data_IF_558065271407
#
_entry.id   IF_558065271407
#
_cell.length_a   1.000
_cell.length_b   1.000
_cell.length_c   1.000
_cell.angle_alpha   90.00
_cell.angle_beta   90.00
_cell.angle_gamma   90.00
#
_symmetry.space_group_name_H-M   'P 1'
#
loop_
_entity.id
_entity.type
_entity.pdbx_description
1 polymer ?
#
# COMPACT_ATOMS: atom_id res chain seq x y z
N UNK A 1 21.37 -23.17 14.33
CA UNK A 1 21.21 -24.44 13.11
C UNK A 1 20.69 -25.26 13.94
N UNK A 2 19.98 -25.45 15.42
CA UNK A 2 18.78 -26.61 15.85
C UNK A 2 17.18 -26.04 16.07
N UNK A 3 17.42 -24.75 15.85
CA UNK A 3 15.92 -24.17 15.54
C UNK A 3 14.66 -24.76 14.32
N UNK A 4 15.84 -24.88 13.17
CA UNK A 4 15.17 -25.46 12.11
C UNK A 4 14.08 -26.43 11.96
N UNK A 5 14.33 -27.16 13.23
CA UNK A 5 13.60 -28.65 12.96
C UNK A 5 11.91 -28.78 13.91
N UNK A 6 11.45 -28.14 14.26
CA UNK A 6 9.57 -28.09 14.52
C UNK A 6 9.52 -26.70 14.13
N UNK A 7 9.14 -26.53 13.45
CA UNK A 7 8.22 -25.07 12.53
C UNK A 7 6.79 -26.12 11.68
N UNK A 8 5.81 -26.07 12.70
CA UNK A 8 4.58 -26.70 12.70
C UNK A 8 4.18 -25.91 10.90
N UNK A 9 3.82 -26.97 9.92
CA UNK A 9 3.40 -26.47 8.69
C UNK A 9 2.64 -25.08 8.69
N UNK A 10 1.59 -24.80 9.94
CA UNK A 10 0.81 -23.28 9.93
C UNK A 10 1.68 -22.15 10.06
N UNK A 11 2.72 -22.78 11.15
CA UNK A 11 4.06 -21.55 10.99
C UNK A 11 4.41 -21.12 9.81
N UNK A 12 4.93 -22.00 8.84
CA UNK A 12 5.68 -22.01 8.10
C UNK A 12 4.37 -21.35 7.04
N UNK A 13 3.30 -21.68 6.92
CA UNK A 13 2.31 -20.84 5.72
C UNK A 13 1.97 -19.38 6.26
N UNK A 14 2.68 -19.18 7.35
CA UNK A 14 2.83 -17.70 7.82
C UNK A 14 4.03 -16.18 7.42
N UNK A 15 4.85 -17.16 7.22
CA UNK A 15 6.13 -17.01 6.79
C UNK A 15 5.77 -16.48 5.08
N UNK A 16 6.77 -14.73 5.19
CA UNK A 16 6.59 -14.15 3.53
C UNK A 16 7.15 -14.93 2.43
N UNK A 17 6.91 -14.94 1.35
CA UNK A 17 7.30 -15.70 0.35
C UNK A 17 8.94 -15.27 0.04
N UNK A 18 9.31 -14.15 0.57
CA UNK A 18 10.81 -13.98 0.44
C UNK A 18 11.42 -14.99 1.27
N UNK A 19 11.48 -15.12 2.62
CA UNK A 19 11.93 -15.97 4.09
C UNK A 19 11.56 -17.34 3.20
N UNK A 20 10.47 -17.90 2.72
CA UNK A 20 10.10 -19.49 2.27
C UNK A 20 11.20 -19.16 0.99
N UNK A 21 11.14 -18.86 0.14
CA UNK A 21 12.66 -18.86 -0.99
C UNK A 21 13.69 -19.19 -0.30
N UNK A 22 14.13 -18.38 0.36
CA UNK A 22 15.53 -18.40 0.94
C UNK A 22 15.55 -19.95 1.56
N UNK A 23 14.89 -20.26 2.28
CA UNK A 23 14.73 -21.61 3.23
C UNK A 23 14.41 -22.86 2.05
N UNK A 24 13.38 -22.47 0.93
CA UNK A 24 13.78 -23.12 -0.08
C UNK A 24 15.20 -23.61 -1.07
N UNK A 25 16.01 -22.58 -0.90
CA UNK A 25 17.30 -22.65 -1.48
C UNK A 25 18.28 -23.78 -0.39
N UNK A 26 18.34 -23.21 0.59
CA UNK A 26 19.31 -23.36 1.48
C UNK A 26 18.93 -24.93 2.21
N UNK A 27 17.79 -25.35 1.87
CA UNK A 27 17.34 -26.95 1.98
C UNK A 27 18.12 -27.75 1.02
N UNK A 28 18.88 -28.97 1.44
CA UNK A 28 19.53 -30.09 0.63
C UNK A 28 18.54 -31.19 0.73
N UNK A 29 17.84 -31.38 1.46
CA UNK A 29 16.92 -32.24 2.02
C UNK A 29 15.52 -32.14 0.92
N UNK A 30 15.62 -33.17 -0.05
CA UNK A 30 14.53 -33.17 -0.74
C UNK A 30 12.84 -33.16 -0.28
N UNK A 31 12.92 -34.37 0.73
CA UNK A 31 11.47 -34.07 1.86
C UNK A 31 11.16 -32.50 1.96
N UNK A 32 11.92 -32.27 2.81
CA UNK A 32 11.95 -30.68 3.21
C UNK A 32 11.16 -29.52 1.95
N UNK A 33 12.76 -30.09 1.47
CA UNK A 33 12.49 -28.72 0.12
C UNK A 33 10.75 -29.20 -0.51
N UNK A 34 10.33 -30.05 -0.75
CA UNK A 34 8.88 -30.83 -1.38
C UNK A 34 7.76 -29.61 -0.54
N UNK A 35 7.85 -29.78 0.92
CA UNK A 35 7.11 -29.69 1.83
C UNK A 35 7.31 -28.08 1.70
N UNK A 36 8.26 -27.51 1.83
CA UNK A 36 8.38 -25.77 1.99
C UNK A 36 8.09 -25.35 0.45
N UNK A 37 8.04 -26.20 -0.58
CA UNK A 37 7.18 -25.49 -2.29
C UNK A 37 5.99 -25.66 -1.89
N UNK A 38 5.40 -26.79 -1.30
CA UNK A 38 4.11 -27.45 -1.28
C UNK A 38 3.48 -26.13 -0.14
N UNK A 39 4.29 -25.65 1.12
CA UNK A 39 3.72 -24.63 1.87
C UNK A 39 3.53 -23.00 1.10
N UNK A 40 4.59 -22.95 0.26
CA UNK A 40 4.64 -21.57 -1.08
C UNK A 40 3.24 -21.55 -1.63
N UNK A 41 2.73 -22.74 -2.20
CA UNK A 41 1.94 -23.00 -3.42
C UNK A 41 0.59 -23.09 -2.51
N UNK A 42 0.73 -23.26 -1.42
CA UNK A 42 -0.51 -23.62 -0.64
C UNK A 42 -0.99 -22.30 0.27
N UNK A 43 0.21 -21.64 0.42
CA UNK A 43 -0.20 -20.21 0.78
C UNK A 43 -0.89 -19.07 0.25
N UNK A 44 -0.23 -19.58 -1.04
CA UNK A 44 -0.83 -18.79 -2.23
C UNK A 44 -2.47 -18.61 -2.98
N UNK A 45 -2.88 -20.00 -2.91
CA UNK A 45 -3.80 -20.21 -3.20
C UNK A 45 -5.04 -20.06 -1.70
N UNK A 46 -4.50 -19.92 -0.84
CA UNK A 46 -5.06 -19.74 0.63
C UNK A 46 -5.65 -18.25 0.53
N UNK A 47 -4.59 -17.45 0.57
CA UNK A 47 -4.31 -16.07 0.24
C UNK A 47 -5.42 -15.26 -0.50
N UNK A 48 -5.80 -15.86 -1.94
CA UNK A 48 -6.18 -16.03 -3.20
C UNK A 48 -7.63 -15.91 -2.88
N UNK A 49 -8.22 -17.50 -2.18
CA UNK A 49 -9.31 -17.78 -2.43
C UNK A 49 -9.92 -17.10 -1.00
N UNK A 50 -9.22 -16.70 -0.06
CA UNK A 50 -9.46 -15.97 0.96
C UNK A 50 -9.88 -14.73 0.43
N UNK A 51 -9.16 -13.95 -0.52
CA UNK A 51 -9.37 -12.50 -0.98
C UNK A 51 -10.64 -12.48 -1.63
N UNK A 52 -10.79 -13.54 -2.74
CA UNK A 52 -12.44 -13.59 -3.39
C UNK A 52 -13.50 -13.69 -2.75
N UNK A 53 -13.27 -14.96 -1.09
CA UNK A 53 -14.40 -15.36 -0.69
C UNK A 53 -14.81 -14.00 0.16
N UNK A 54 -14.14 -13.10 0.54
CA UNK A 54 -14.02 -11.74 1.55
C UNK A 54 -14.50 -10.57 0.71
N UNK A 55 -14.00 -10.56 -0.72
CA UNK A 55 -14.16 -9.53 -1.50
C UNK A 55 -16.08 -9.70 -2.04
N UNK A 56 -16.11 -11.36 -2.63
CA UNK A 56 -17.69 -11.24 -2.62
C UNK A 56 -18.29 -11.11 -1.62
N UNK A 57 -17.94 -12.14 -0.38
CA UNK A 57 -19.09 -11.63 0.80
C UNK A 57 -19.24 -10.03 1.09
N UNK A 58 -18.60 -8.84 1.17
CA UNK A 58 -18.76 -7.25 1.51
C UNK A 58 -19.37 -7.02 0.26
N UNK A 59 -19.57 -7.25 -1.10
CA UNK A 59 -19.90 -7.28 -1.68
C UNK A 59 -21.27 -7.48 -2.18
N UNK A 60 -21.55 -8.76 -1.41
CA UNK A 60 -23.07 -9.14 -1.38
C UNK A 60 -23.67 -8.66 -0.58
N UNK A 61 -23.08 -8.28 0.67
CA UNK A 61 -23.93 -7.47 1.84
C UNK A 61 -24.11 -6.35 1.31
N UNK A 62 -23.12 -5.06 0.93
CA UNK A 62 -23.10 -4.06 1.09
C UNK A 62 -23.05 -3.42 -0.67
N UNK A 63 -23.35 -4.16 -0.97
CA UNK A 63 -23.12 -3.95 -3.29
C UNK A 63 -22.14 -4.04 -3.55
N UNK A 64 -22.08 -4.16 -5.05
CA UNK A 64 -21.03 -3.89 -6.19
C UNK A 64 -20.15 -2.58 -5.92
N UNK A 65 -20.86 -1.50 -6.22
CA UNK A 65 -20.05 -0.41 -6.22
C UNK A 65 -19.60 0.11 -4.82
N UNK A 66 -19.14 -0.66 -4.15
CA UNK A 66 -18.35 -0.24 -2.94
C UNK A 66 -16.86 -1.39 -2.76
N UNK A 67 -17.25 -2.00 -3.89
CA UNK A 67 -15.83 -3.62 -4.07
C UNK A 67 -14.40 -3.26 -4.03
N UNK A 68 -14.26 -1.68 -4.20
CA UNK A 68 -12.79 -0.35 -3.91
C UNK A 68 -12.60 -0.61 -2.20
N UNK A 69 -13.63 -0.15 -1.64
CA UNK A 69 -13.60 -0.17 0.09
C UNK A 69 -13.36 -2.07 0.29
N UNK A 70 -13.93 -2.73 0.02
CA UNK A 70 -13.62 -4.49 0.48
C UNK A 70 -11.81 -4.71 -0.15
N UNK A 71 -11.84 -4.16 -1.03
CA UNK A 71 -9.65 -4.76 -1.33
C UNK A 71 -9.11 -3.65 -0.23
N UNK A 72 -9.33 -2.51 -0.13
CA UNK A 72 -8.78 -2.18 1.39
C UNK A 72 -8.60 -2.97 2.21
N UNK A 73 -9.60 -2.82 2.39
CA UNK A 73 -10.23 -3.25 4.17
C UNK A 73 -9.19 -5.23 4.03
N UNK A 74 -9.63 -5.98 2.81
CA UNK A 74 -8.64 -7.21 2.97
C UNK A 74 -7.23 -6.80 3.00
N UNK A 75 -6.83 -6.19 2.71
CA UNK A 75 -5.44 -5.50 2.29
C UNK A 75 -5.08 -4.99 4.24
N UNK A 76 -6.14 -4.41 4.18
CA UNK A 76 -5.79 -3.62 5.98
C UNK A 76 -5.63 -4.72 7.28
N UNK A 77 -6.53 -6.07 7.01
CA UNK A 77 -6.80 -6.94 7.60
C UNK A 77 -5.76 -7.95 7.79
N UNK A 78 -5.20 -8.30 6.48
CA UNK A 78 -4.00 -8.84 6.23
C UNK A 78 -2.75 -8.07 7.33
N UNK A 79 -2.69 -6.96 7.26
CA UNK A 79 -1.57 -6.18 8.02
C UNK A 79 -2.00 -6.23 9.88
N UNK A 80 -3.24 -5.93 9.96
CA UNK A 80 -3.20 -5.73 11.03
C UNK A 80 -3.29 -6.92 12.16
N UNK A 81 -3.29 -8.32 11.61
CA UNK A 81 -3.27 -9.16 12.36
C UNK A 81 -1.89 -9.40 12.63
N UNK A 82 -0.95 -8.83 11.86
CA UNK A 82 0.95 -9.00 12.59
C UNK A 82 1.31 -7.70 12.81
N UNK A 83 0.84 -6.91 12.27
CA UNK A 83 2.14 -5.10 12.75
C UNK A 83 0.36 -4.65 13.30
N UNK A 84 1.05 -4.30 14.83
CA UNK A 84 0.39 -2.87 15.58
C UNK A 84 0.65 -1.65 15.03
N UNK A 85 0.01 -0.77 15.75
CA UNK A 85 0.41 0.55 15.26
C UNK A 85 1.27 1.18 16.40
N UNK A 86 1.87 0.25 17.66
CA UNK A 86 3.61 0.53 18.36
C UNK A 86 2.82 1.46 19.45
N UNK A 87 1.50 1.39 20.04
CA UNK A 87 1.20 2.15 21.18
C UNK A 87 -0.31 1.14 21.92
N UNK A 88 -0.43 1.48 22.79
CA UNK A 88 -1.27 1.04 23.76
C UNK A 88 -2.67 0.66 23.24
N UNK A 89 -2.95 -0.68 23.23
CA UNK A 89 -4.77 -1.13 22.47
C UNK A 89 -5.53 -0.22 22.33
N UNK A 90 -6.37 0.02 23.22
CA UNK A 90 -7.36 0.74 23.20
C UNK A 90 -7.08 2.28 22.58
N UNK A 91 -6.02 2.92 22.64
CA UNK A 91 -5.79 3.64 21.70
C UNK A 91 -5.73 3.72 20.45
N UNK A 92 -5.12 2.35 19.74
CA UNK A 92 -5.07 1.42 18.59
C UNK A 92 -6.16 1.60 18.45
N UNK A 93 -7.03 1.49 18.56
CA UNK A 93 -8.82 1.36 18.33
C UNK A 93 -9.23 2.19 18.06
N UNK A 94 -8.96 3.35 18.77
CA UNK A 94 -9.11 4.92 18.56
C UNK A 94 -8.37 5.35 16.99
N UNK A 95 -7.01 4.97 17.52
CA UNK A 95 -6.69 5.08 15.93
C UNK A 95 -7.11 4.11 14.23
N UNK A 96 -7.43 3.25 14.71
CA UNK A 96 -8.11 2.50 13.70
C UNK A 96 -9.62 3.15 13.55
N UNK A 97 -10.46 4.30 14.53
CA UNK A 97 -11.80 4.44 13.74
C UNK A 97 -11.13 5.66 13.05
N UNK A 98 -9.88 6.45 13.72
CA UNK A 98 -9.87 7.92 12.95
C UNK A 98 -9.04 7.03 11.44
N UNK A 99 -8.58 6.26 11.31
CA UNK A 99 -8.17 5.53 9.67
C UNK A 99 -9.14 5.35 8.84
N UNK A 100 -10.46 5.11 9.43
CA UNK A 100 -11.61 4.45 8.54
C UNK A 100 -12.09 5.69 8.37
N UNK A 101 -12.42 7.15 9.58
CA UNK A 101 -12.97 7.83 9.20
C UNK A 101 -12.65 9.08 7.90
N UNK A 102 -10.43 8.93 7.93
CA UNK A 102 -10.33 9.21 6.72
C UNK A 102 -10.06 8.76 5.79
N UNK A 103 -10.12 7.10 5.36
CA UNK A 103 -10.56 6.67 4.26
C UNK A 103 -11.84 6.49 3.78
N UNK A 104 -12.74 6.76 4.48
CA UNK A 104 -14.04 7.21 4.36
C UNK A 104 -14.43 8.61 3.60
N UNK A 105 -13.65 9.69 4.18
CA UNK A 105 -13.30 10.86 3.79
C UNK A 105 -13.10 11.10 2.40
N UNK A 106 -11.79 10.36 1.96
CA UNK A 106 -10.88 10.56 1.10
C UNK A 106 -11.54 10.50 -0.28
N UNK A 107 -12.45 10.06 -0.82
CA UNK A 107 -13.26 10.41 -2.05
C UNK A 107 -13.89 11.49 -2.20
N UNK A 108 -14.46 12.07 -1.07
CA UNK A 108 -14.73 13.21 -0.86
C UNK A 108 -14.22 14.56 -1.38
N UNK A 109 -12.79 14.24 -1.10
CA UNK A 109 -11.82 15.50 -1.53
C UNK A 109 -11.99 15.68 -2.78
N UNK A 110 -11.90 14.86 -3.82
CA UNK A 110 -12.01 14.84 -5.43
C UNK A 110 -12.85 15.55 -5.65
N UNK A 111 -14.52 16.14 -4.95
CA UNK A 111 -15.44 16.87 -5.38
C UNK A 111 -14.85 18.49 -5.09
N UNK A 112 -13.62 18.88 -3.98
CA UNK A 112 -14.07 20.04 -4.33
C UNK A 112 -13.36 20.73 -5.18
N UNK A 113 -14.08 22.00 -5.84
CA UNK A 113 -13.72 22.49 -6.90
C UNK A 113 -12.41 23.26 -7.14
N UNK A 114 -11.62 23.42 -5.72
CA UNK A 114 -10.01 24.27 -6.14
C UNK A 114 -8.92 22.99 -5.66
N UNK A 115 -8.50 23.21 -6.50
CA UNK A 115 -7.40 21.78 -6.31
C UNK A 115 -6.05 22.38 -5.44
N UNK A 116 -5.66 23.81 -4.90
CA UNK A 116 -5.07 24.13 -3.83
C UNK A 116 -5.88 23.72 -2.35
N UNK A 117 -7.31 23.58 -2.24
CA UNK A 117 -7.57 22.87 -1.09
C UNK A 117 -7.65 21.77 -1.11
N UNK A 118 -8.04 20.72 -2.48
CA UNK A 118 -7.00 19.38 -2.18
C UNK A 118 -6.07 19.12 -1.59
N UNK A 119 -4.69 19.88 -2.00
CA UNK A 119 -3.50 19.42 -1.97
C UNK A 119 -3.34 19.61 -0.87
N UNK A 120 -4.51 20.66 0.13
CA UNK A 120 -3.84 20.66 1.97
C UNK A 120 -4.57 19.57 2.31
N UNK A 121 -5.82 19.43 1.96
CA UNK A 121 -6.64 18.00 2.36
C UNK A 121 -5.96 16.81 2.24
N UNK A 122 -5.23 16.34 1.00
CA UNK A 122 -4.63 15.27 0.83
C UNK A 122 -3.34 15.00 1.99
N UNK A 123 -2.68 16.65 2.25
CA UNK A 123 -1.33 16.33 2.72
C UNK A 123 -1.63 16.24 4.31
N UNK A 124 -2.78 17.04 4.79
CA UNK A 124 -3.36 16.81 6.08
C UNK A 124 -3.19 15.31 6.22
N UNK A 125 -4.59 14.64 5.50
CA UNK A 125 -4.78 13.03 5.69
C UNK A 125 -4.04 12.29 5.61
N UNK A 126 -2.81 12.59 4.78
CA UNK A 126 -1.72 11.02 4.68
C UNK A 126 -0.94 11.55 5.93
N UNK A 127 -0.39 12.84 6.25
CA UNK A 127 0.27 13.40 7.85
C UNK A 127 -0.12 12.54 8.74
N UNK A 128 -1.54 12.58 8.84
CA UNK A 128 -2.41 11.73 9.78
C UNK A 128 -2.11 10.68 9.31
N UNK A 129 -2.35 9.65 8.78
CA UNK A 129 -2.47 8.33 8.46
C UNK A 129 -1.00 8.28 8.66
N UNK A 130 0.27 8.43 8.45
CA UNK A 130 1.72 8.26 8.95
C UNK A 130 1.72 8.78 10.36
N UNK A 131 1.00 9.30 11.08
CA UNK A 131 1.43 9.59 12.20
C UNK A 131 0.48 8.40 13.24
N UNK A 132 -0.32 8.08 12.68
CA UNK A 132 -1.50 7.19 13.37
C UNK A 132 -0.70 5.77 13.35
N UNK A 133 -0.15 5.32 12.35
CA UNK A 133 -0.13 3.99 12.17
C UNK A 133 1.11 3.97 11.76
N UNK A 134 2.32 4.58 11.57
CA UNK A 134 3.35 4.54 11.14
C UNK A 134 4.54 4.36 12.31
N UNK A 135 4.20 4.42 13.82
CA UNK A 135 5.22 4.49 15.02
C UNK A 135 6.57 3.57 14.26
N UNK A 136 6.56 2.35 13.72
CA UNK A 136 7.58 1.50 13.16
C UNK A 136 7.38 1.67 11.66
N UNK A 137 7.71 2.55 11.29
CA UNK A 137 7.68 2.41 9.34
C UNK A 137 8.88 1.33 8.70
N UNK A 138 9.45 0.52 9.25
CA UNK A 138 9.76 -0.38 8.73
C UNK A 138 9.07 -1.30 8.18
N UNK A 139 8.11 -1.61 8.96
CA UNK A 139 6.52 -2.96 8.81
C UNK A 139 5.56 -2.42 8.26
N UNK A 140 6.33 -1.34 7.26
CA UNK A 140 4.97 -1.08 6.20
C UNK A 140 3.87 -0.15 6.00
N UNK A 141 3.16 -0.43 7.39
CA UNK A 141 2.20 0.32 7.67
C UNK A 141 1.73 1.53 6.78
N UNK A 142 2.78 2.69 6.76
CA UNK A 142 2.65 3.72 6.25
C UNK A 142 2.32 3.56 4.24
N UNK A 143 3.05 2.97 4.37
CA UNK A 143 2.67 2.66 2.30
C UNK A 143 1.64 1.45 2.25
N UNK A 144 1.10 0.70 3.03
CA UNK A 144 -0.37 0.21 3.11
C UNK A 144 -1.40 1.22 3.23
N UNK A 145 -1.15 2.18 4.15
CA UNK A 145 -2.45 3.13 4.49
C UNK A 145 -2.67 3.88 3.12
N UNK A 146 -1.03 4.67 2.56
CA UNK A 146 -1.13 5.52 1.54
C UNK A 146 -1.79 4.72 0.34
N UNK A 147 -1.41 3.11 0.13
CA UNK A 147 -1.75 3.01 -0.83
C UNK A 147 -4.08 2.77 -0.91
N UNK A 148 -4.23 2.24 0.44
CA UNK A 148 -5.48 2.17 0.30
C UNK A 148 -6.36 3.27 -0.17
N UNK A 149 -5.57 4.55 0.81
CA UNK A 149 -6.15 5.85 0.58
C UNK A 149 -5.99 6.22 -0.98
N UNK A 150 -5.06 6.40 -1.26
CA UNK A 150 -4.63 6.42 -3.10
C UNK A 150 -5.42 5.85 -3.76
N UNK A 151 -5.95 4.58 -3.87
CA UNK A 151 -6.48 3.54 -4.35
C UNK A 151 -8.15 4.00 -3.88
N UNK A 152 -9.04 4.37 -2.87
CA UNK A 152 -9.91 4.87 -2.66
C UNK A 152 -10.14 6.28 -3.95
N UNK A 153 -9.60 7.19 -3.75
CA UNK A 153 -9.63 8.25 -4.13
C UNK A 153 -9.46 8.11 -5.93
N UNK A 154 -8.45 6.74 -6.29
CA UNK A 154 -8.54 6.84 -7.79
C UNK A 154 -9.76 6.06 -8.47
N UNK A 155 -10.50 5.21 -7.63
CA UNK A 155 -11.29 4.34 -8.26
C UNK A 155 -13.01 4.68 -7.17
N UNK A 156 -12.91 5.19 -6.34
CA UNK A 156 -14.45 5.69 -5.66
C UNK A 156 -14.59 7.39 -6.48
N UNK A 157 -16.05 6.78 -7.15
CA UNK A 157 -16.36 8.28 -7.42
C UNK A 157 -18.01 8.22 -7.06
N UNK A 158 -18.95 9.10 -6.11
CA UNK A 158 -19.87 8.86 -5.34
C UNK A 158 -20.57 9.17 -6.26
N UNK A 159 -21.81 8.19 -7.38
CA UNK A 159 -22.70 8.60 -7.87
C UNK A 159 -24.43 8.59 -7.32
N UNK A 160 -24.05 7.93 -6.25
CA UNK A 160 -25.51 8.42 -5.27
C UNK A 160 -25.35 8.63 -3.81
N UNK A 161 -26.36 9.00 -3.37
CA UNK A 161 -26.41 8.78 -1.84
C UNK A 161 -25.90 7.13 -1.43
N UNK A 162 -26.61 6.24 -1.90
CA UNK A 162 -26.71 4.81 -1.31
C UNK A 162 -25.33 4.33 -1.45
N UNK A 163 -24.14 4.43 -2.27
CA UNK A 163 -23.08 4.53 -2.20
C UNK A 163 -22.43 4.63 -0.25
N UNK A 164 -22.71 6.03 -0.89
CA UNK A 164 -22.23 6.94 0.61
C UNK A 164 -22.24 6.36 1.57
N UNK A 165 -23.53 6.12 1.80
CA UNK A 165 -24.20 5.07 3.21
C UNK A 165 -23.84 3.74 3.33
N UNK A 166 -23.37 3.08 1.88
CA UNK A 166 -23.25 1.66 1.80
C UNK A 166 -21.33 1.61 2.55
N UNK A 167 -20.67 2.76 1.87
CA UNK A 167 -19.22 3.01 1.79
C UNK A 167 -19.11 3.26 3.75
N UNK A 168 -19.94 4.02 4.35
CA UNK A 168 -20.11 4.14 5.70
C UNK A 168 -20.41 2.28 6.45
N UNK A 169 -21.65 2.24 6.09
CA UNK A 169 -21.18 0.85 6.88
C UNK A 169 -20.53 -0.32 6.48
N UNK A 170 -19.63 -0.02 5.71
CA UNK A 170 -18.99 -1.21 5.29
C UNK A 170 -17.65 -1.02 6.15
N UNK A 171 -17.24 0.43 6.57
CA UNK A 171 -16.25 0.64 7.10
C UNK A 171 -16.69 0.17 8.79
N UNK A 172 -17.99 0.67 9.15
CA UNK A 172 -18.47 0.29 10.40
C UNK A 172 -18.59 -0.76 11.08
N UNK A 173 -19.50 -1.85 9.90
CA UNK A 173 -18.92 -3.52 10.16
C UNK A 173 -17.66 -3.84 10.33
N UNK A 174 -16.82 -3.62 9.29
CA UNK A 174 -14.98 -4.14 9.37
C UNK A 174 -14.63 -3.45 10.64
N UNK A 175 -14.67 -2.03 11.22
CA UNK A 175 -14.46 -1.81 12.60
C UNK A 175 -14.31 -2.32 13.29
N UNK A 176 -15.63 -3.01 13.86
CA UNK A 176 -16.22 -4.02 14.35
C UNK A 176 -15.53 -4.88 14.61
N UNK A 177 -15.22 -5.65 13.41
CA UNK A 177 -14.60 -7.04 13.12
C UNK A 177 -13.42 -6.79 13.25
N UNK A 178 -12.65 -5.86 12.92
CA UNK A 178 -10.98 -5.42 12.80
C UNK A 178 -10.84 -4.86 14.08
N UNK A 179 -11.13 -4.29 15.07
CA UNK A 179 -11.27 -3.74 16.52
C UNK A 179 -10.73 -5.48 17.51
N UNK A 180 -11.65 -6.65 17.04
CA UNK A 180 -11.93 -7.49 17.61
C UNK A 180 -10.37 -8.30 17.66
N UNK A 181 -10.37 -8.42 16.45
CA UNK A 181 -8.81 -9.16 15.93
C UNK A 181 -7.76 -8.85 16.36
N UNK A 182 -7.63 -7.14 15.91
CA UNK A 182 -6.66 -6.59 16.49
C UNK A 182 -6.70 -6.62 18.25
N UNK A 183 -7.45 -6.25 18.84
CA UNK A 183 -7.73 -6.99 20.48
C UNK A 183 -6.39 -7.72 20.66
N UNK A 184 -7.63 -8.89 20.51
CA UNK A 184 -6.87 -10.48 20.49
C UNK A 184 -5.63 -10.59 20.24
N UNK A 185 -5.00 -9.57 18.79
CA UNK A 185 -2.90 -10.04 18.39
C UNK A 185 -2.90 -9.56 19.11
N UNK A 186 -3.10 -7.81 20.00
CA UNK A 186 -2.27 -7.18 19.89
C UNK A 186 -2.29 -6.40 21.54
N UNK A 187 -3.44 -6.98 22.98
CA UNK A 187 -3.64 -6.59 23.81
C UNK A 187 -2.20 -6.12 24.90
N UNK A 188 -1.42 -6.91 24.69
CA UNK A 188 -0.25 -6.95 25.08
C UNK A 188 1.06 -5.99 24.63
N UNK A 189 0.54 -5.58 23.00
CA UNK A 189 1.81 -4.48 22.89
C UNK A 189 1.78 -3.17 23.76
N UNK A 190 3.21 -2.79 23.49
CA UNK A 190 3.33 -1.53 24.21
C UNK A 190 2.43 -1.19 25.12
N UNK A 191 1.95 -1.32 26.00
CA UNK A 191 1.11 -1.21 26.84
C UNK A 191 1.43 0.58 27.78
N UNK A 192 2.62 0.87 27.95
CA UNK A 192 3.07 1.48 28.45
C UNK A 192 3.31 3.02 27.36
N UNK A 193 2.96 2.99 26.10
CA UNK A 193 3.27 3.92 25.09
C UNK A 193 1.42 4.62 24.67
N UNK A 194 1.49 5.90 25.05
CA UNK A 194 -0.03 6.13 25.04
C UNK A 194 -0.07 7.39 23.72
N UNK A 195 -1.21 7.06 23.22
CA UNK A 195 -1.43 8.35 21.96
C UNK A 195 -0.84 9.53 22.17
N UNK A 196 -1.44 10.27 23.32
CA UNK A 196 -0.32 11.17 23.84
C UNK A 196 1.15 11.40 23.54
N UNK A 197 1.61 10.05 23.76
CA UNK A 197 2.87 9.94 24.01
C UNK A 197 3.47 10.14 22.26
N UNK A 198 2.53 9.39 21.56
CA UNK A 198 3.05 9.68 19.79
C UNK A 198 3.04 10.77 19.52
N UNK A 199 1.76 11.64 19.76
CA UNK A 199 1.49 13.05 19.18
C UNK A 199 3.10 13.92 19.79
N UNK A 200 3.57 13.69 21.16
CA UNK A 200 4.56 14.74 21.59
C UNK A 200 5.89 14.05 20.92
N UNK A 201 6.05 12.58 20.40
CA UNK A 201 7.11 12.62 19.50
C UNK A 201 7.34 13.07 18.36
N UNK A 202 5.71 13.03 17.63
CA UNK A 202 6.00 13.57 16.47
C UNK A 202 5.92 15.37 16.36
N UNK A 203 5.97 15.73 17.79
CA UNK A 203 6.40 17.15 17.19
C UNK A 203 8.06 17.29 16.90
N UNK A 204 8.93 16.72 17.48
CA UNK A 204 9.98 16.70 17.29
C UNK A 204 10.49 16.41 15.95
N UNK A 205 11.54 17.15 15.50
CA UNK A 205 12.63 16.81 13.99
C UNK A 205 13.65 15.64 14.59
N UNK A 206 12.66 14.50 13.63
CA UNK A 206 13.89 13.31 13.42
C UNK A 206 13.48 12.97 11.78
N UNK A 207 14.29 11.88 11.54
CA UNK A 207 14.15 11.17 10.99
C UNK A 207 13.32 10.81 10.16
N UNK A 208 12.08 10.04 10.87
CA UNK A 208 10.98 9.62 10.88
C UNK A 208 9.79 10.77 10.18
N UNK A 209 9.53 11.75 11.06
CA UNK A 209 8.78 12.76 10.71
C UNK A 209 9.53 13.80 9.24
N UNK A 210 10.41 14.21 9.38
CA UNK A 210 11.17 14.34 7.95
C UNK A 210 10.74 13.34 6.83
N UNK A 211 10.85 12.44 7.26
CA UNK A 211 10.67 11.03 6.18
C UNK A 211 8.95 11.24 5.72
N UNK A 212 7.98 11.45 7.07
CA UNK A 212 6.28 11.12 6.80
C UNK A 212 5.99 12.70 6.56
N UNK A 213 6.85 13.47 6.53
CA UNK A 213 6.73 14.98 5.70
C UNK A 213 6.96 14.63 4.12
N UNK A 214 8.25 14.26 3.84
CA UNK A 214 8.55 13.93 2.50
C UNK A 214 7.52 13.10 1.82
N UNK A 215 6.70 12.22 2.33
CA UNK A 215 6.12 11.29 1.86
C UNK A 215 4.52 11.94 1.78
N UNK A 216 4.19 12.15 2.57
CA UNK A 216 2.97 12.61 2.44
C UNK A 216 2.46 14.08 1.52
N UNK A 217 3.99 15.17 1.73
CA UNK A 217 3.84 16.16 0.95
C UNK A 217 4.03 16.23 -0.62
N UNK A 218 4.88 15.00 -1.24
CA UNK A 218 5.35 14.66 -2.12
C UNK A 218 4.15 14.31 -2.96
N UNK A 219 3.44 12.89 -2.45
CA UNK A 219 2.36 12.66 -2.90
C UNK A 219 0.99 13.20 -3.14
N UNK A 220 0.58 14.14 -2.08
CA UNK A 220 -0.43 15.28 -2.39
C UNK A 220 -0.10 16.28 -3.29
N UNK A 221 1.33 16.77 -3.46
CA UNK A 221 2.20 17.68 -4.37
C UNK A 221 1.68 16.92 -6.17
N UNK A 222 2.02 15.65 -5.86
CA UNK A 222 1.89 14.88 -7.27
C UNK A 222 0.11 15.11 -7.48
N UNK A 223 -0.67 14.74 -6.38
CA UNK A 223 -1.95 14.62 -6.99
C UNK A 223 -2.51 15.86 -7.22
N UNK A 224 -2.16 17.03 -6.94
CA UNK A 224 -2.27 18.37 -7.33
C UNK A 224 -2.08 18.73 -8.50
N UNK A 225 -0.95 18.38 -8.77
CA UNK A 225 -0.71 18.31 -10.45
C UNK A 225 -1.01 17.72 -11.14
N UNK A 226 -1.68 16.19 -10.64
CA UNK A 226 -2.43 15.85 -11.71
C UNK A 226 -4.23 16.28 -11.92
N UNK A 227 -4.67 16.77 -11.08
CA UNK A 227 -5.97 17.24 -10.67
C UNK A 227 -5.32 18.72 -11.27
N UNK A 228 -4.79 19.26 -11.19
CA UNK A 228 -4.78 20.96 -12.03
C UNK A 228 -4.15 20.46 -13.95
N UNK A 229 -3.59 19.29 -14.12
CA UNK A 229 -3.15 19.24 -15.68
C UNK A 229 -4.93 18.47 -16.11
N UNK A 230 -5.75 18.08 -15.22
CA UNK A 230 -6.81 16.99 -15.73
C UNK A 230 -6.21 15.72 -16.25
N UNK A 231 -5.42 15.07 -15.70
CA UNK A 231 -4.69 13.52 -16.12
C UNK A 231 -5.74 12.68 -15.78
N UNK A 232 -6.80 11.54 -16.36
CA UNK A 232 -7.16 10.79 -16.61
C UNK A 232 -6.64 9.81 -15.42
N UNK A 233 -6.93 8.80 -14.53
CA UNK A 233 -6.34 7.57 -13.85
C UNK A 233 -5.08 7.73 -13.54
N UNK A 234 -4.61 8.73 -13.26
CA UNK A 234 -3.53 9.60 -12.58
C UNK A 234 -3.00 8.74 -11.22
N UNK A 235 -3.57 7.80 -10.41
CA UNK A 235 -3.68 6.92 -9.57
C UNK A 235 -2.77 6.11 -9.95
N UNK A 236 -2.40 6.05 -11.52
CA UNK A 236 -1.16 4.87 -11.28
C UNK A 236 0.06 5.55 -11.70
N UNK A 237 -0.07 7.10 -11.60
CA UNK A 237 1.51 7.55 -11.30
C UNK A 237 0.97 8.08 -9.81
N UNK A 238 0.86 8.23 -8.83
CA UNK A 238 0.63 8.05 -7.38
C UNK A 238 1.06 6.76 -6.57
N UNK A 239 0.33 5.66 -7.24
CA UNK A 239 0.94 4.56 -6.87
C UNK A 239 2.49 4.24 -7.22
N UNK A 240 2.95 4.31 -8.68
CA UNK A 240 4.31 4.62 -8.61
C UNK A 240 5.11 5.21 -8.14
N UNK A 241 4.99 6.69 -7.71
CA UNK A 241 5.70 7.53 -6.43
C UNK A 241 5.60 7.21 -5.04
N UNK A 242 4.29 6.80 -4.70
CA UNK A 242 4.15 6.31 -3.40
C UNK A 242 5.18 4.95 -3.27
N UNK A 243 4.98 3.87 -4.19
CA UNK A 243 5.86 2.48 -4.04
C UNK A 243 7.71 3.15 -3.82
N UNK A 244 8.01 3.76 -4.33
CA UNK A 244 9.24 4.16 -4.34
C UNK A 244 9.87 4.76 -2.83
N UNK A 245 8.35 5.97 -2.49
CA UNK A 245 8.74 6.27 -0.83
C UNK A 245 8.65 5.28 -0.15
N UNK A 246 7.49 4.62 -0.10
CA UNK A 246 7.29 3.74 1.58
C UNK A 246 8.48 2.86 1.19
N UNK A 247 10.02 2.82 1.20
CA UNK A 247 10.93 2.26 1.73
C UNK A 247 11.61 2.84 3.32
N UNK A 248 11.23 3.32 4.35
CA UNK A 248 11.97 3.67 5.13
C UNK A 248 13.42 3.16 5.50
N UNK A 249 14.74 3.82 5.53
CA UNK A 249 15.45 3.54 6.30
C UNK A 249 16.51 2.45 4.95
N UNK A 250 15.19 1.47 4.44
CA UNK A 250 15.93 0.60 2.66
C UNK A 250 16.13 1.08 1.44
N UNK A 251 15.47 2.75 1.60
CA UNK A 251 15.52 3.78 0.52
C UNK A 251 17.30 3.75 -0.38
N UNK A 252 16.56 3.32 -1.08
CA UNK A 252 17.77 3.79 -2.78
C UNK A 252 16.61 4.12 -3.57
N UNK A 253 16.72 5.22 -4.30
CA UNK A 253 15.59 5.62 -4.87
C UNK A 253 15.52 5.33 -6.25
N UNK A 254 17.13 4.91 -6.93
CA UNK A 254 17.60 4.95 -7.88
C UNK A 254 17.41 2.93 -8.18
N UNK A 255 17.88 2.86 -7.35
CA UNK A 255 17.47 1.20 -7.54
C UNK A 255 15.95 0.77 -7.66
N UNK A 256 14.69 1.21 -6.68
CA UNK A 256 13.62 0.93 -7.10
C UNK A 256 13.53 1.47 -8.04
N UNK A 257 13.20 2.89 -8.44
CA UNK A 257 13.06 3.54 -10.24
C UNK A 257 13.38 2.41 -10.88
N UNK A 258 14.41 1.80 -11.33
CA UNK A 258 15.16 0.68 -12.38
C UNK A 258 14.68 -0.51 -12.00
N UNK A 259 14.04 -0.74 -10.89
CA UNK A 259 13.48 -2.58 -10.98
C UNK A 259 12.03 -1.86 -11.26
N UNK A 260 11.02 -0.87 -11.19
CA UNK A 260 9.87 -0.55 -11.12
C UNK A 260 9.95 -0.15 -12.78
N UNK A 261 10.35 0.64 -13.50
CA UNK A 261 10.54 0.48 -14.55
C UNK A 261 10.71 -0.79 -15.54
N UNK A 262 11.85 -1.33 -15.51
CA UNK A 262 11.86 -2.68 -16.14
C UNK A 262 10.36 -3.19 -15.60
N UNK A 263 9.99 -3.37 -14.39
CA UNK A 263 8.66 -4.00 -13.94
C UNK A 263 7.29 -3.82 -14.61
N UNK A 264 7.40 -2.66 -15.27
CA UNK A 264 6.17 -1.75 -16.12
C UNK A 264 6.24 -2.01 -17.34
N UNK A 265 7.78 -2.31 -18.12
CA UNK A 265 7.58 -2.49 -19.64
C UNK A 265 7.13 -4.12 -19.43
N UNK A 266 8.24 -4.87 -18.77
CA UNK A 266 8.20 -6.31 -18.70
C UNK A 266 6.52 -6.48 -18.29
N UNK A 267 5.93 -6.34 -17.53
CA UNK A 267 4.50 -6.41 -17.03
C UNK A 267 3.43 -6.27 -17.79
N UNK A 268 3.52 -5.12 -18.34
CA UNK A 268 3.05 -4.52 -19.50
C UNK A 268 2.55 -5.44 -20.67
N UNK A 269 3.83 -5.76 -21.26
CA UNK A 269 4.01 -6.46 -22.34
C UNK A 269 3.08 -7.90 -22.20
N UNK A 270 3.67 -8.40 -20.80
CA UNK A 270 3.46 -9.79 -20.52
C UNK A 270 1.67 -9.41 -20.33
N UNK A 271 1.40 -8.72 -19.52
CA UNK A 271 -0.34 -8.79 -19.53
C UNK A 271 -1.01 -8.92 -20.55
N UNK A 272 -0.19 -7.94 -21.99
CA UNK A 272 -0.95 -7.51 -23.37
C UNK A 272 -1.04 -8.97 -23.92
N UNK A 273 0.23 -9.56 -23.73
CA UNK A 273 0.37 -10.85 -24.69
C UNK A 273 -0.38 -11.93 -24.14
N UNK A 274 -1.02 -12.08 -22.83
CA UNK A 274 -1.57 -12.99 -21.99
C UNK A 274 -2.86 -12.70 -22.04
N UNK A 275 -3.46 -11.28 -22.26
CA UNK A 275 -5.10 -10.78 -23.04
C UNK A 275 -5.44 -11.36 -24.00
N UNK A 276 -4.47 -12.14 -25.40
CA UNK A 276 -4.35 -12.36 -26.58
C UNK A 276 -5.03 -14.08 -25.79
N UNK A 277 -4.10 -14.48 -25.34
CA UNK A 277 -4.55 -15.92 -25.00
C UNK A 277 -5.54 -16.59 -23.61
N UNK A 278 -5.96 -15.48 -22.76
CA UNK A 278 -6.59 -16.38 -21.62
C UNK A 278 -7.61 -15.58 -21.53
N UNK A 279 -8.44 -15.34 -21.03
CA UNK A 279 -9.98 -14.45 -20.71
C UNK A 279 -9.71 -13.64 -19.49
N UNK A 280 -10.63 -12.58 -19.75
CA UNK A 280 -10.02 -11.82 -18.37
C UNK A 280 -10.80 -12.13 -17.49
N UNK A 281 -11.36 -13.50 -17.33
CA UNK A 281 -12.19 -13.66 -15.69
C UNK A 281 -10.63 -14.85 -15.26
N UNK A 282 -9.99 -15.19 -15.50
CA UNK A 282 -9.13 -16.14 -15.07
C UNK A 282 -7.79 -15.60 -15.04
N UNK A 283 -7.50 -14.52 -15.54
CA UNK A 283 -6.26 -13.67 -16.10
C UNK A 283 -5.87 -12.75 -14.36
N UNK A 284 -6.85 -12.49 -14.23
CA UNK A 284 -7.24 -11.61 -12.57
C UNK A 284 -6.72 -12.66 -11.65
N UNK A 285 -7.39 -14.08 -11.33
CA UNK A 285 -6.97 -14.92 -10.52
C UNK A 285 -5.43 -15.30 -10.41
N UNK A 286 -5.42 -15.99 -11.60
CA UNK A 286 -3.70 -16.55 -11.96
C UNK A 286 -2.55 -15.14 -11.74
N UNK A 287 -3.04 -14.04 -11.79
CA UNK A 287 -2.26 -13.00 -11.52
C UNK A 287 -2.28 -12.71 -9.82
N UNK A 288 -3.04 -12.92 -9.51
CA UNK A 288 -3.52 -12.68 -7.78
C UNK A 288 -2.40 -14.56 -7.23
N UNK A 289 -2.97 -14.88 -7.99
CA UNK A 289 -1.72 -16.52 -7.60
C UNK A 289 -0.20 -16.26 -7.55
N UNK A 290 -0.09 -15.89 -8.52
CA UNK A 290 1.51 -15.29 -8.91
C UNK A 290 2.61 -14.70 -8.34
N UNK A 291 0.84 -13.33 -7.75
CA UNK A 291 1.77 -12.63 -6.82
C UNK A 291 2.12 -12.85 -5.24
N UNK A 292 0.96 -14.19 -5.33
CA UNK A 292 1.66 -14.62 -3.92
C UNK A 292 2.96 -15.11 -3.78
N UNK A 293 3.67 -16.13 -4.85
CA UNK A 293 4.83 -16.27 -5.08
C UNK A 293 5.97 -14.92 -5.15
N UNK A 294 5.61 -13.79 -5.45
CA UNK A 294 6.54 -12.92 -5.64
C UNK A 294 7.11 -12.27 -4.15
N UNK A 295 9.01 -12.62 -4.19
CA UNK A 295 9.49 -11.74 -3.33
C UNK A 295 10.31 -10.66 -3.09
N UNK A 296 10.48 -10.21 -4.95
CA UNK A 296 11.33 -9.32 -5.26
C UNK A 296 10.57 -8.02 -5.80
N UNK A 297 10.91 -6.81 -5.29
CA UNK A 297 10.05 -5.75 -5.89
C UNK A 297 9.81 -5.57 -6.86
N UNK A 298 10.56 -6.05 -8.15
CA UNK A 298 10.11 -6.09 -9.54
C UNK A 298 9.55 -6.87 -10.38
N UNK A 299 9.37 -8.33 -9.72
CA UNK A 299 8.06 -9.26 -9.82
C UNK A 299 7.03 -8.86 -9.56
N UNK A 300 7.16 -7.84 -8.16
CA UNK A 300 5.35 -7.53 -7.64
C UNK A 300 5.27 -6.57 -8.49
N UNK A 301 5.88 -5.86 -9.38
CA UNK A 301 5.67 -4.55 -10.12
C UNK A 301 5.26 -5.32 -11.84
N UNK A 302 5.83 -5.93 -12.07
CA UNK A 302 5.35 -6.89 -13.42
C UNK A 302 4.36 -7.94 -13.07
N UNK A 303 3.57 -8.22 -12.12
CA UNK A 303 2.27 -8.69 -12.09
C UNK A 303 1.22 -7.99 -11.39
N UNK A 304 1.48 -7.02 -11.53
CA UNK A 304 0.72 -5.52 -10.70
C UNK A 304 0.16 -5.30 -12.01
N UNK A 305 0.85 -4.87 -12.75
CA UNK A 305 0.03 -5.08 -14.65
C UNK A 305 -0.76 -5.79 -14.91
N UNK A 306 -0.70 -7.19 -14.32
CA UNK A 306 -1.57 -8.17 -15.08
C UNK A 306 -2.82 -7.76 -14.63
N UNK A 307 -3.00 -7.42 -13.15
CA UNK A 307 -4.54 -7.00 -12.36
C UNK A 307 -5.22 -5.61 -12.95
N UNK A 308 -3.86 -4.95 -12.78
CA UNK A 308 -4.31 -3.20 -13.62
C UNK A 308 -4.86 -3.28 -15.03
N UNK A 309 -4.09 -4.04 -16.00
CA UNK A 309 -4.28 -3.67 -17.48
C UNK A 309 -5.80 -4.55 -17.70
N UNK A 310 -5.63 -5.74 -16.75
CA UNK A 310 -6.96 -6.65 -17.30
C UNK A 310 -7.99 -6.18 -16.82
N UNK A 311 -8.14 -4.90 -15.32
CA UNK A 311 -9.62 -4.55 -15.27
C UNK A 311 -9.96 -3.26 -16.05
N UNK A 312 -8.42 -2.77 -16.47
CA UNK A 312 -8.82 -1.44 -17.67
C UNK A 312 -9.22 -1.49 -18.95
N UNK A 313 -8.35 -2.68 -19.34
CA UNK A 313 -9.02 -3.59 -20.62
C UNK A 313 -10.45 -3.00 -21.04
N UNK A 314 -11.20 -3.78 -20.29
CA UNK A 314 -12.55 -3.27 -20.87
C UNK A 314 -13.14 -2.16 -20.79
N UNK A 315 -12.30 -1.12 -20.30
CA UNK A 315 -12.80 0.18 -20.14
C UNK A 315 -12.40 1.17 -21.33
N UNK A 316 -10.76 1.00 -21.83
CA UNK A 316 -9.88 1.61 -22.30
C UNK A 316 -9.76 0.90 -23.56
N UNK A 317 -9.99 -0.27 -23.92
CA UNK A 317 -9.47 -0.80 -24.67
C UNK A 317 -7.91 -1.67 -24.56
N UNK A 318 -7.15 -2.52 -24.89
CA UNK A 318 -6.07 -3.18 -24.57
C UNK A 318 -4.90 -2.11 -25.00
N UNK A 319 -4.62 -2.19 -26.16
CA UNK A 319 -3.97 -1.17 -26.47
C UNK A 319 -3.94 0.18 -25.91
N UNK A 320 -4.60 0.94 -25.46
CA UNK A 320 -4.86 2.04 -24.76
C UNK A 320 -4.39 2.14 -23.67
N UNK A 321 -4.96 0.89 -22.88
CA UNK A 321 -4.84 0.74 -21.43
C UNK A 321 -3.03 0.78 -21.25
N UNK A 322 -2.72 -0.26 -22.08
CA UNK A 322 -1.28 -0.91 -21.80
C UNK A 322 -0.21 0.44 -21.96
N UNK A 323 -0.69 1.54 -22.87
CA UNK A 323 -0.05 2.95 -23.82
C UNK A 323 -0.07 3.72 -22.08
N UNK A 324 -1.41 3.60 -21.71
CA UNK A 324 -1.70 4.26 -20.19
C UNK A 324 -1.24 3.97 -19.06
N UNK A 325 -0.60 2.88 -18.73
CA UNK A 325 -0.17 2.06 -17.43
C UNK A 325 1.53 2.54 -17.95
N UNK A 326 2.11 2.10 -18.77
CA UNK A 326 3.35 2.65 -19.24
C UNK A 326 3.51 4.19 -19.20
N UNK A 327 3.36 4.60 -19.73
CA UNK A 327 3.45 6.29 -19.33
C UNK A 327 2.98 6.92 -18.01
N UNK A 328 1.71 6.71 -17.50
CA UNK A 328 1.76 7.00 -16.27
C UNK A 328 2.36 6.67 -14.87
N UNK A 329 2.75 5.18 -14.99
CA UNK A 329 3.66 4.73 -14.22
C UNK A 329 5.26 5.43 -14.24
N UNK A 330 5.35 5.81 -15.35
CA UNK A 330 6.93 6.62 -16.32
C UNK A 330 6.63 7.95 -15.81
N UNK A 331 5.89 8.59 -15.67
CA UNK A 331 5.76 10.00 -15.29
C UNK A 331 6.03 9.82 -13.55
N UNK A 332 5.17 8.92 -12.75
CA UNK A 332 5.36 9.13 -11.14
C UNK A 332 6.63 8.78 -10.98
N UNK A 333 7.21 7.99 -11.54
CA UNK A 333 8.61 7.35 -11.41
C UNK A 333 9.44 8.48 -11.87
N UNK A 334 9.52 9.60 -12.77
CA UNK A 334 10.09 10.79 -13.17
C UNK A 334 9.78 11.80 -11.94
N UNK A 335 8.68 12.04 -11.95
CA UNK A 335 8.10 12.74 -11.04
C UNK A 335 9.06 12.56 -9.43
N UNK A 336 9.15 10.83 -9.31
CA UNK A 336 9.48 10.93 -7.34
C UNK A 336 11.07 10.56 -7.61
N UNK A 337 11.84 10.98 -8.72
CA UNK A 337 13.05 11.39 -8.90
C UNK A 337 13.70 12.62 -8.46
N UNK A 338 12.69 13.45 -9.47
CA UNK A 338 12.80 15.04 -9.27
C UNK A 338 12.17 15.60 -7.83
N UNK A 339 11.05 15.25 -7.74
CA UNK A 339 11.47 15.58 -6.17
C UNK A 339 12.37 15.15 -5.25
N UNK A 340 12.86 13.93 -4.97
CA UNK A 340 13.89 13.51 -4.04
C UNK A 340 14.88 14.32 -4.77
N UNK A 341 15.58 14.49 -5.67
CA UNK A 341 16.58 15.63 -5.95
C UNK A 341 16.48 17.25 -5.34
N UNK A 342 15.06 17.68 -5.63
CA UNK A 342 14.74 19.00 -5.06
C UNK A 342 15.07 19.20 -3.39
N UNK A 343 14.55 18.14 -2.79
CA UNK A 343 13.86 17.82 -1.20
C UNK A 343 15.49 17.43 -0.75
N UNK A 344 16.04 16.70 -1.32
CA UNK A 344 17.38 16.50 -0.61
C UNK A 344 18.64 17.40 -0.99
N UNK A 345 18.23 18.31 -1.55
CA UNK A 345 19.44 19.17 -2.23
C UNK A 345 18.89 20.79 -1.19
N UNK A 346 17.15 20.96 -0.78
CA UNK A 346 16.61 22.17 -0.09
C UNK A 346 17.40 21.51 1.32
N UNK A 347 16.92 20.27 1.90
CA UNK A 347 17.06 19.57 3.49
C UNK A 347 18.45 19.85 3.70
N UNK A 348 19.48 19.18 2.82
CA UNK A 348 20.92 19.07 3.14
C UNK A 348 21.63 20.99 3.35
N UNK A 349 21.07 21.80 2.40
CA UNK A 349 21.39 23.36 2.57
C UNK A 349 21.01 23.87 3.76
N UNK A 350 19.68 23.49 4.46
CA UNK A 350 19.27 23.58 5.44
C UNK A 350 19.57 23.43 6.81
N UNK A 351 20.25 21.85 6.77
CA UNK A 351 21.07 21.32 7.97
C UNK A 351 22.54 21.93 7.42
N UNK A 352 23.15 22.27 6.98
CA UNK A 352 23.98 22.98 6.45
C UNK A 352 24.12 23.94 6.80
N UNK A 353 23.40 24.98 7.03
CA UNK A 353 22.80 26.60 7.32
C UNK A 353 22.43 26.55 9.08
N UNK A 354 22.00 25.26 9.20
CA UNK A 354 21.76 24.98 10.88
C UNK A 354 23.14 25.07 11.92
N UNK A 355 23.93 24.33 11.13
CA UNK A 355 25.18 23.79 11.93
C UNK A 355 26.44 24.70 11.86
N UNK A 356 26.19 25.54 10.73
CA UNK A 356 26.56 27.15 10.47
C UNK A 356 26.52 28.12 11.64
N UNK A 357 25.14 28.18 11.82
CA UNK A 357 24.90 29.00 13.32
C UNK A 357 25.02 28.76 14.45
N UNK A 358 25.16 27.27 14.66
CA UNK A 358 25.04 26.76 15.99
C UNK A 358 27.02 27.08 16.06
N UNK A 359 27.57 26.32 15.46
CA UNK A 359 28.93 26.99 15.61
C UNK A 359 29.71 28.35 15.63
N UNK A 360 28.70 29.09 15.78
CA UNK A 360 29.44 30.82 16.38
C UNK A 360 28.95 31.32 17.83
N UNK A 361 27.93 30.33 18.26
CA UNK A 361 28.29 30.41 19.48
C UNK A 361 29.03 30.06 20.05
#
# INVERSE_FOLDING_TARGET
MKELFYMHFYQLLQLDPLTLKQKIHDVDNKKQKLQLIACLFIRAILLVSFAIFWISSLNFIFGKDISSFSLILFCILLTLRFVPFGYRVGHSLVGLGIVFIILWLAPFISLIAYPFIQFILHFICLLLLFFITGKEPQMGNPGLYSFSYLYLIGTVHYISNTQVVHSFFILLFSYGLFAIIFYHKHKFSNENISFIHIIKENRHINNKNIWYFYYAFGISLLLFLGTYLRIDRFMWSTFACSSLFSGYNTFKISERAKERVIGIFGGSILSGLLLLLIPTNYLGILGGICLGFCATYQNKTILNCIGAITSATLIFGLKTTVLLRITLNLLGVGYAFLYHLIFVNITGSLMKKGKKRLGKN
#
